data_IF_018578011662
#
_entry.id   IF_018578011662
#
_cell.length_a   1.000
_cell.length_b   1.000
_cell.length_c   1.000
_cell.angle_alpha   90.00
_cell.angle_beta   90.00
_cell.angle_gamma   90.00
#
_symmetry.space_group_name_H-M   'P 1'
#
loop_
_entity.id
_entity.type
_entity.pdbx_description
1 polymer ?
#
# COMPACT_ATOMS: atom_id res chain seq x y z
N UNK A 1 76.21 14.53 54.67
CA UNK A 1 74.98 13.32 53.85
C UNK A 1 74.27 14.30 53.29
N UNK A 2 73.65 14.36 52.35
CA UNK A 2 73.15 15.16 51.13
C UNK A 2 71.74 14.54 50.89
N UNK A 3 70.62 15.32 51.30
CA UNK A 3 69.49 14.32 50.95
C UNK A 3 68.57 15.39 50.06
N UNK A 4 68.95 14.75 48.33
CA UNK A 4 67.98 14.92 47.59
C UNK A 4 66.20 15.11 47.77
N UNK A 5 65.54 16.31 47.45
CA UNK A 5 64.20 16.24 47.21
C UNK A 5 63.97 15.85 46.31
N UNK A 6 63.46 14.43 45.27
CA UNK A 6 62.57 14.18 44.44
C UNK A 6 61.35 15.40 43.88
N UNK A 7 60.91 15.98 42.72
CA UNK A 7 59.87 16.85 42.37
C UNK A 7 59.10 15.79 41.64
N UNK A 8 58.06 15.40 42.41
CA UNK A 8 56.77 14.55 41.62
C UNK A 8 56.14 15.24 40.93
N UNK A 9 55.94 14.77 39.45
CA UNK A 9 55.86 15.62 38.09
C UNK A 9 54.38 14.72 38.14
N UNK A 10 53.32 15.81 38.19
CA UNK A 10 51.91 15.57 38.20
C UNK A 10 51.41 14.65 36.48
N UNK A 11 50.70 13.29 36.57
CA UNK A 11 50.10 12.85 35.63
C UNK A 11 48.97 13.98 34.86
N UNK A 12 48.57 14.34 33.86
CA UNK A 12 47.66 14.87 33.21
C UNK A 12 46.09 14.22 33.41
N UNK A 13 45.22 14.77 33.83
CA UNK A 13 43.89 13.89 33.78
C UNK A 13 43.22 13.25 32.64
N UNK A 14 42.53 12.19 32.53
CA UNK A 14 41.69 11.69 31.19
C UNK A 14 40.54 12.76 30.82
N UNK A 15 40.77 13.09 29.46
CA UNK A 15 39.86 13.67 28.76
C UNK A 15 38.24 13.39 28.85
N UNK A 16 37.55 14.01 29.42
CA UNK A 16 35.80 13.20 29.39
C UNK A 16 34.96 13.32 28.59
N UNK A 17 35.51 13.89 27.52
CA UNK A 17 34.50 14.30 26.53
C UNK A 17 34.37 13.51 25.26
N UNK A 18 34.98 12.53 25.43
CA UNK A 18 34.69 11.09 23.92
C UNK A 18 33.57 10.71 24.41
N UNK A 19 33.68 10.21 25.39
CA UNK A 19 32.18 8.85 25.80
C UNK A 19 31.04 9.21 25.62
N UNK A 20 30.67 10.54 25.56
CA UNK A 20 29.33 11.12 25.39
C UNK A 20 29.03 10.95 24.03
N UNK A 21 29.84 11.23 23.62
CA UNK A 21 30.03 11.61 21.69
C UNK A 21 29.37 10.18 21.23
N UNK A 22 30.05 9.40 21.57
CA UNK A 22 29.98 8.18 21.52
C UNK A 22 28.18 6.89 22.12
N UNK A 23 28.04 7.61 23.21
CA UNK A 23 26.82 6.73 23.82
C UNK A 23 25.76 7.55 22.79
N UNK A 24 25.79 9.21 22.72
CA UNK A 24 24.36 9.79 22.15
C UNK A 24 24.19 9.12 20.80
N UNK A 25 24.99 8.96 19.74
CA UNK A 25 25.06 8.26 18.54
C UNK A 25 24.61 6.90 18.39
N UNK A 26 24.94 6.29 19.83
CA UNK A 26 24.85 4.64 19.91
C UNK A 26 22.99 4.86 20.01
N UNK A 27 22.67 5.86 21.14
CA UNK A 27 21.25 5.83 21.38
C UNK A 27 20.27 6.30 20.32
N UNK A 28 21.06 7.25 19.29
CA UNK A 28 20.23 7.88 18.15
C UNK A 28 19.44 6.36 17.12
N UNK A 29 21.12 5.78 17.18
CA UNK A 29 20.92 4.50 15.97
C UNK A 29 19.89 3.49 16.49
N UNK A 30 20.03 3.24 17.78
CA UNK A 30 19.30 2.10 18.42
C UNK A 30 17.30 2.89 18.35
N UNK A 31 17.54 4.35 18.57
CA UNK A 31 16.34 5.08 18.09
C UNK A 31 15.35 5.31 16.82
N UNK A 32 16.67 4.89 15.76
CA UNK A 32 16.01 4.95 14.37
C UNK A 32 16.12 3.00 13.98
N UNK A 33 16.71 2.25 15.05
CA UNK A 33 16.52 0.84 14.51
C UNK A 33 14.92 0.69 15.05
N UNK A 34 14.29 1.11 15.88
CA UNK A 34 12.96 1.03 16.43
C UNK A 34 11.94 2.36 15.96
N UNK A 35 12.26 3.23 15.17
CA UNK A 35 11.11 3.98 14.60
C UNK A 35 10.35 2.99 13.96
N UNK A 36 8.67 3.19 13.81
CA UNK A 36 7.92 2.57 12.62
C UNK A 36 8.38 3.15 11.34
N UNK A 37 8.76 2.08 10.49
CA UNK A 37 8.36 2.49 8.94
C UNK A 37 7.58 3.43 9.06
N UNK A 38 7.61 5.05 8.41
CA UNK A 38 7.28 5.94 7.58
C UNK A 38 6.20 4.99 6.73
N UNK A 39 4.84 4.40 6.75
CA UNK A 39 4.38 3.83 5.86
C UNK A 39 3.54 5.07 4.74
N UNK A 40 3.34 4.93 3.79
CA UNK A 40 2.87 5.80 2.62
C UNK A 40 1.51 5.63 2.55
N UNK A 41 0.26 6.59 3.09
CA UNK A 41 -0.70 6.14 3.28
C UNK A 41 -1.17 6.49 1.70
N UNK A 42 -0.64 7.09 0.59
CA UNK A 42 -0.90 6.98 -0.76
C UNK A 42 -0.37 6.14 -1.63
N UNK A 43 -0.48 5.14 -2.70
CA UNK A 43 0.32 4.91 -3.65
C UNK A 43 -0.51 5.50 -5.03
N UNK A 44 0.54 5.64 -6.00
CA UNK A 44 0.33 6.18 -7.47
C UNK A 44 -0.22 4.85 -8.08
N UNK A 45 -1.17 4.15 -8.64
CA UNK A 45 -1.27 3.22 -9.44
C UNK A 45 -1.59 3.76 -11.12
N UNK A 46 -1.15 2.28 -11.69
CA UNK A 46 -1.79 2.23 -13.21
C UNK A 46 -2.41 1.17 -13.12
N UNK A 47 -3.44 1.02 -14.42
CA UNK A 47 -3.43 -0.23 -15.14
C UNK A 47 -3.78 -0.32 -16.63
N UNK A 48 -3.09 -1.02 -17.70
CA UNK A 48 -3.59 -0.75 -19.55
C UNK A 48 -3.46 -2.38 -19.51
N UNK A 49 -4.69 -2.35 -20.45
CA UNK A 49 -4.65 -3.92 -21.19
C UNK A 49 -6.44 -4.14 -21.82
N UNK A 50 -6.28 -4.18 -22.81
CA UNK A 50 -7.98 -5.05 -23.42
C UNK A 50 -8.78 -3.82 -24.06
N UNK A 51 -7.95 -2.40 -24.01
CA UNK A 51 -8.57 -0.88 -24.42
C UNK A 51 -8.74 -0.67 -23.39
N UNK A 52 -8.50 -0.60 -21.95
CA UNK A 52 -9.05 -0.09 -20.78
C UNK A 52 -7.84 0.74 -20.17
N UNK A 53 -7.64 1.46 -19.77
CA UNK A 53 -6.35 2.20 -19.03
C UNK A 53 -6.98 2.90 -17.80
N UNK A 54 -5.91 2.94 -16.85
CA UNK A 54 -6.60 4.03 -15.76
C UNK A 54 -4.73 4.43 -15.35
N UNK A 55 -4.74 5.28 -14.23
CA UNK A 55 -3.58 5.87 -13.86
C UNK A 55 -4.24 7.18 -12.55
N UNK A 56 -3.39 6.75 -11.97
CA UNK A 56 -3.90 7.94 -10.11
C UNK A 56 -3.02 7.79 -9.42
N UNK A 57 -3.93 8.11 -8.52
CA UNK A 57 -3.51 8.13 -6.94
C UNK A 57 -4.88 7.21 -6.21
N UNK A 58 -4.13 5.84 -4.98
CA UNK A 58 -5.07 5.56 -4.19
C UNK A 58 -4.76 6.22 -2.85
N UNK A 59 -5.50 6.69 -2.07
CA UNK A 59 -5.53 6.72 -0.73
C UNK A 59 -5.65 5.82 0.23
N UNK A 60 -5.35 4.70 1.11
CA UNK A 60 -5.06 3.80 1.73
C UNK A 60 -5.28 4.42 3.32
N UNK A 61 -6.19 3.18 4.05
CA UNK A 61 -6.22 3.75 5.68
C UNK A 61 -4.59 3.46 6.01
N UNK A 62 -4.61 4.94 7.50
CA UNK A 62 -3.22 4.27 8.20
C UNK A 62 -3.21 2.87 9.24
N UNK A 63 -4.16 2.59 8.94
CA UNK A 63 -4.14 1.15 10.20
C UNK A 63 -5.17 -0.17 9.06
N UNK A 64 -4.50 -1.37 9.22
CA UNK A 64 -4.78 -2.63 8.57
C UNK A 64 -6.14 -3.31 8.89
N UNK A 65 -6.60 -3.41 8.38
CA UNK A 65 -8.33 -3.90 8.50
C UNK A 65 -8.56 -5.14 9.30
N UNK A 66 -9.38 -4.50 10.27
CA UNK A 66 -9.39 -5.91 11.29
C UNK A 66 -10.04 -7.39 10.82
N UNK A 67 -9.06 -8.40 11.49
CA UNK A 67 -9.45 -10.11 10.64
C UNK A 67 -8.94 -10.07 9.30
N UNK A 68 -8.58 -9.22 8.27
CA UNK A 68 -7.54 -9.34 6.97
C UNK A 68 -6.58 -9.14 7.46
N UNK A 69 -5.70 -9.89 7.40
CA UNK A 69 -4.03 -9.87 7.30
C UNK A 69 -3.93 -9.32 5.81
N UNK A 70 -2.72 -8.02 6.40
CA UNK A 70 -1.70 -7.69 5.64
C UNK A 70 -3.00 -6.38 4.72
N UNK A 71 -4.21 -6.58 4.95
CA UNK A 71 -4.96 -5.20 3.82
C UNK A 71 -5.29 -4.51 5.01
N UNK A 72 -5.55 -3.41 3.68
CA UNK A 72 -5.58 -2.05 4.22
C UNK A 72 -6.54 -1.59 3.30
N UNK A 73 -7.59 -0.95 3.78
CA UNK A 73 -8.74 0.07 2.65
C UNK A 73 -8.07 0.86 1.93
N UNK A 74 -8.49 0.86 1.10
CA UNK A 74 -8.76 2.05 0.17
C UNK A 74 -9.95 3.01 0.53
N UNK A 75 -9.86 4.16 1.10
CA UNK A 75 -10.63 5.04 1.45
C UNK A 75 -10.54 6.23 0.63
N UNK A 76 -9.40 6.93 -0.95
CA UNK A 76 -10.00 7.45 -1.96
C UNK A 76 -8.77 6.73 -3.23
N UNK A 77 -9.86 7.67 -3.96
CA UNK A 77 -8.88 7.57 -5.33
C UNK A 77 -9.48 8.80 -6.19
N UNK A 78 -8.11 8.80 -7.25
CA UNK A 78 -8.24 10.26 -7.97
C UNK A 78 -7.45 9.68 -8.92
N UNK A 79 -7.60 10.32 -10.37
CA UNK A 79 -6.59 9.94 -11.60
C UNK A 79 -7.41 10.11 -13.01
N UNK A 80 -7.18 9.64 -13.82
CA UNK A 80 -8.10 9.71 -14.83
C UNK A 80 -8.19 7.97 -15.73
N UNK A 81 -9.64 8.16 -16.39
CA UNK A 81 -9.69 6.53 -16.87
C UNK A 81 -9.82 6.64 -18.17
N UNK A 82 -9.49 5.81 -19.24
CA UNK A 82 -10.05 5.43 -20.25
C UNK A 82 -10.29 4.35 -21.10
N UNK A 83 -11.15 4.19 -22.02
CA UNK A 83 -11.60 3.09 -22.68
C UNK A 83 -11.87 3.38 -23.75
N UNK A 84 -10.62 2.50 -24.63
CA UNK A 84 -10.98 2.71 -26.65
C UNK A 84 -12.52 2.11 -26.92
N UNK A 85 -13.02 0.92 -26.41
CA UNK A 85 -13.78 0.25 -26.90
C UNK A 85 -14.99 1.25 -26.72
N UNK A 86 -15.45 2.15 -26.01
CA UNK A 86 -16.61 2.85 -25.39
C UNK A 86 -16.45 4.57 -25.81
N UNK A 87 -15.04 4.29 -26.48
CA UNK A 87 -14.49 6.18 -27.49
C UNK A 87 -14.45 6.99 -25.52
N UNK A 88 -13.99 6.66 -24.49
CA UNK A 88 -13.67 7.34 -23.44
C UNK A 88 -12.17 7.64 -23.48
N UNK A 89 -12.09 8.80 -23.52
CA UNK A 89 -10.76 9.24 -23.01
C UNK A 89 -10.40 10.67 -22.07
N UNK A 90 -9.46 10.01 -20.94
CA UNK A 90 -8.81 10.61 -19.74
C UNK A 90 -10.42 11.02 -19.18
N UNK A 91 -11.19 10.64 -19.18
CA UNK A 91 -12.34 10.80 -18.33
C UNK A 91 -11.86 10.65 -17.02
N UNK A 92 -12.64 11.88 -16.29
CA UNK A 92 -11.79 11.65 -14.26
C UNK A 92 -12.54 10.95 -13.43
N UNK A 93 -11.50 10.33 -12.37
CA UNK A 93 -11.98 9.39 -11.69
C UNK A 93 -12.63 10.20 -10.81
N UNK A 94 -14.31 9.80 -10.69
CA UNK A 94 -14.61 11.10 -9.68
C UNK A 94 -15.22 11.09 -8.13
N UNK A 95 -14.76 9.16 -8.23
CA UNK A 95 -14.26 8.90 -6.51
C UNK A 95 -14.43 7.38 -6.32
N UNK A 96 -14.25 6.89 -5.17
CA UNK A 96 -14.23 5.64 -4.88
C UNK A 96 -15.76 5.14 -4.52
N UNK A 97 -16.08 3.74 -5.15
CA UNK A 97 -17.33 3.34 -4.38
C UNK A 97 -17.22 2.74 -3.35
N UNK A 98 -17.40 3.63 -2.01
CA UNK A 98 -17.56 3.28 -1.06
C UNK A 98 -18.58 1.83 -0.47
N UNK A 99 -17.65 1.22 0.30
CA UNK A 99 -18.46 -0.36 1.19
C UNK A 99 -17.80 -0.39 2.86
N UNK A 100 -18.70 -1.47 3.16
CA UNK A 100 -18.71 -1.33 4.67
C UNK A 100 -17.02 -2.51 4.73
N UNK A 101 -16.28 -3.06 5.78
CA UNK A 101 -15.22 -3.80 5.88
C UNK A 101 -15.81 -5.25 6.05
N UNK A 102 -15.26 -6.22 5.74
CA UNK A 102 -15.68 -7.37 5.59
C UNK A 102 -16.26 -7.60 7.06
N UNK A 103 -17.60 -7.97 7.47
CA UNK A 103 -18.08 -8.23 8.58
C UNK A 103 -17.77 -9.51 9.04
N UNK A 104 -17.88 -10.71 8.79
CA UNK A 104 -17.52 -11.85 8.64
C UNK A 104 -16.11 -12.37 7.88
N UNK A 105 -14.95 -12.73 8.58
CA UNK A 105 -13.59 -13.46 8.11
C UNK A 105 -13.98 -15.08 8.77
N UNK A 106 -14.45 -16.09 7.75
CA UNK A 106 -14.11 -17.40 8.08
C UNK A 106 -12.84 -17.45 8.79
N UNK A 107 -12.78 -18.72 9.29
CA UNK A 107 -11.63 -19.44 9.67
C UNK A 107 -10.37 -19.67 8.99
N UNK A 108 -10.75 -19.94 7.53
CA UNK A 108 -9.70 -20.19 6.67
C UNK A 108 -9.46 -18.60 6.07
N UNK A 109 -9.76 -17.40 6.44
CA UNK A 109 -9.85 -16.40 5.79
C UNK A 109 -10.46 -15.91 4.89
N UNK A 110 -11.33 -16.53 4.47
CA UNK A 110 -12.38 -16.58 3.39
C UNK A 110 -13.37 -15.34 4.03
N UNK A 111 -13.96 -14.40 3.24
CA UNK A 111 -14.91 -13.34 3.60
C UNK A 111 -15.97 -13.36 2.00
N UNK A 112 -17.12 -12.95 2.51
CA UNK A 112 -18.33 -12.05 1.30
C UNK A 112 -18.08 -10.67 1.35
N UNK A 113 -18.23 -10.64 -0.07
CA UNK A 113 -17.60 -8.94 -0.23
C UNK A 113 -18.78 -8.24 -0.06
N UNK A 114 -18.26 -7.13 0.81
CA UNK A 114 -19.32 -6.17 1.68
C UNK A 114 -19.88 -5.36 0.37
N UNK A 115 -19.02 -5.49 -0.53
CA UNK A 115 -19.98 -4.29 -2.37
C UNK A 115 -20.55 -5.84 -3.11
N UNK A 116 -21.67 -5.63 -4.03
CA UNK A 116 -21.88 -6.58 -4.69
C UNK A 116 -22.45 -5.57 -6.17
N UNK A 117 -22.51 -6.97 -7.05
CA UNK A 117 -23.54 -6.16 -8.17
C UNK A 117 -24.93 -5.80 -7.56
N UNK A 118 -25.58 -6.06 -6.74
CA UNK A 118 -26.69 -5.73 -6.42
C UNK A 118 -27.10 -4.79 -6.00
N UNK A 119 -26.10 -4.04 -6.03
CA UNK A 119 -25.40 -2.38 -5.59
C UNK A 119 -25.56 -1.35 -6.60
N UNK A 120 -25.74 -2.03 -8.03
CA UNK A 120 -26.01 -1.31 -9.18
C UNK A 120 -25.16 -0.81 -10.31
N UNK A 121 -24.01 -1.25 -9.55
CA UNK A 121 -22.40 -1.15 -10.36
C UNK A 121 -22.29 -2.58 -11.02
N UNK A 122 -22.87 -3.73 -11.06
CA UNK A 122 -22.32 -4.90 -12.12
C UNK A 122 -21.28 -5.68 -11.25
N UNK A 123 -20.12 -5.32 -10.26
CA UNK A 123 -19.09 -6.21 -9.76
C UNK A 123 -19.19 -5.92 -8.21
N UNK A 124 -18.34 -6.81 -7.98
CA UNK A 124 -18.27 -7.64 -6.27
C UNK A 124 -17.22 -6.82 -6.59
N UNK A 125 -16.73 -6.05 -4.81
CA UNK A 125 -15.86 -5.37 -4.72
C UNK A 125 -15.82 -5.11 -2.87
N UNK A 126 -14.84 -5.22 -2.27
CA UNK A 126 -14.05 -4.71 -0.87
C UNK A 126 -13.17 -3.69 -0.67
N UNK A 127 -12.86 -2.92 -1.92
CA UNK A 127 -11.69 -2.18 -1.45
C UNK A 127 -10.48 -2.63 -0.79
N UNK A 128 -10.35 -3.44 -0.80
CA UNK A 128 -9.04 -3.99 0.23
C UNK A 128 -7.37 -3.93 -0.79
N UNK A 129 -6.54 -3.29 -0.31
CA UNK A 129 -5.23 -3.43 -0.62
C UNK A 129 -4.14 -3.55 -0.12
N UNK A 130 -3.61 -4.85 -0.38
CA UNK A 130 -2.49 -5.35 -0.34
C UNK A 130 -1.24 -4.97 -0.30
N UNK A 131 -0.03 -3.99 -0.22
CA UNK A 131 0.76 -3.37 -0.11
C UNK A 131 2.45 -4.26 -0.66
N UNK A 132 1.80 -5.67 0.08
CA UNK A 132 2.93 -6.31 0.25
C UNK A 132 3.14 -7.41 -1.17
N UNK A 133 2.16 -7.03 -1.91
CA UNK A 133 1.84 -8.25 -3.19
C UNK A 133 1.19 -9.71 -2.92
N UNK A 134 0.39 -9.54 -1.13
CA UNK A 134 0.19 -10.49 -0.70
C UNK A 134 -1.15 -11.44 -0.60
N UNK A 135 -1.85 -10.50 -1.66
CA UNK A 135 -3.41 -10.92 -1.27
C UNK A 135 -4.04 -12.38 -0.55
N UNK A 136 -4.81 -12.83 -0.16
CA UNK A 136 -5.12 -14.05 0.22
C UNK A 136 -6.00 -15.02 -0.86
N UNK A 137 -6.25 -15.84 -0.72
CA UNK A 137 -7.46 -16.42 -1.71
C UNK A 137 -8.64 -16.04 -0.53
N UNK A 138 -9.64 -15.34 -0.94
CA UNK A 138 -10.31 -14.39 -0.03
C UNK A 138 -12.04 -15.18 -0.38
N UNK A 139 -11.89 -15.61 -1.63
CA UNK A 139 -13.36 -16.44 -2.35
C UNK A 139 -14.01 -17.55 -1.43
N UNK A 140 -15.52 -17.54 -0.51
CA UNK A 140 -15.64 -18.44 0.05
C UNK A 140 -16.13 -19.71 -1.15
N UNK A 141 -15.92 -20.86 -0.27
CA UNK A 141 -16.39 -22.29 -1.55
C UNK A 141 -17.76 -21.93 -1.69
N UNK A 142 -18.33 -21.85 -2.48
CA UNK A 142 -20.00 -22.21 -3.73
C UNK A 142 -19.74 -23.37 -4.32
N UNK A 143 -20.70 -23.97 -3.44
CA UNK A 143 -21.20 -25.21 -4.07
C UNK A 143 -21.70 -25.55 -4.67
N UNK A 144 -22.15 -24.39 -6.11
CA UNK A 144 -22.88 -24.13 -6.89
C UNK A 144 -22.28 -23.67 -8.09
N UNK A 145 -20.94 -23.25 -8.03
CA UNK A 145 -19.95 -22.68 -9.14
C UNK A 145 -19.61 -23.84 -9.81
N UNK A 146 -19.63 -23.96 -11.05
CA UNK A 146 -19.60 -25.42 -11.94
C UNK A 146 -17.97 -25.49 -12.34
N UNK A 147 -17.49 -24.39 -11.90
CA UNK A 147 -15.58 -24.36 -12.17
C UNK A 147 -15.02 -24.57 -10.27
N UNK A 148 -15.75 -24.59 -9.58
CA UNK A 148 -15.35 -25.21 -8.15
C UNK A 148 -14.48 -23.82 -7.43
N UNK A 149 -14.45 -24.08 -6.45
CA UNK A 149 -13.37 -23.20 -5.18
C UNK A 149 -12.22 -22.13 -6.68
N UNK A 150 -12.09 -21.31 -6.31
CA UNK A 150 -11.50 -20.31 -7.14
C UNK A 150 -10.14 -20.28 -5.30
N UNK A 151 -8.84 -20.85 -5.83
CA UNK A 151 -8.08 -20.82 -5.00
C UNK A 151 -6.48 -20.18 -5.25
N UNK A 152 -6.82 -19.27 -5.90
CA UNK A 152 -6.28 -18.52 -6.12
C UNK A 152 -5.78 -17.09 -5.51
N UNK A 153 -4.98 -16.58 -4.67
CA UNK A 153 -4.53 -15.41 -4.66
C UNK A 153 -3.05 -14.79 -5.01
N UNK A 154 -2.82 -13.26 -4.33
CA UNK A 154 -1.42 -12.90 -4.89
C UNK A 154 -1.49 -11.34 -5.60
N UNK A 155 -0.66 -10.74 -5.17
CA UNK A 155 -0.96 -9.54 -5.95
C UNK A 155 -1.43 -7.99 -5.05
N UNK A 156 -1.70 -7.06 -5.63
CA UNK A 156 -1.95 -5.76 -4.53
C UNK A 156 -3.39 -5.59 -4.32
N UNK A 157 -4.10 -6.62 -5.07
CA UNK A 157 -5.70 -6.45 -4.82
C UNK A 157 -5.96 -7.71 -4.80
N UNK A 158 -6.87 -7.97 -4.10
CA UNK A 158 -7.81 -9.71 -4.30
C UNK A 158 -8.73 -9.59 -5.61
N UNK A 159 -9.51 -10.74 -5.35
CA UNK A 159 -10.39 -11.36 -6.28
C UNK A 159 -11.33 -10.06 -6.35
N UNK A 160 -11.81 -9.13 -5.62
CA UNK A 160 -12.91 -8.74 -5.33
C UNK A 160 -12.80 -7.24 -5.64
N UNK A 161 -11.45 -6.57 -5.52
CA UNK A 161 -10.53 -5.63 -6.49
C UNK A 161 -11.34 -4.15 -6.15
N UNK A 162 -11.04 -3.52 -6.52
CA UNK A 162 -11.25 -1.69 -6.28
C UNK A 162 -12.10 -1.19 -7.26
N UNK A 163 -13.68 -0.75 -6.93
CA UNK A 163 -14.34 -0.25 -7.80
C UNK A 163 -14.28 1.14 -7.65
N UNK A 164 -14.50 2.23 -8.80
CA UNK A 164 -14.15 3.41 -8.56
C UNK A 164 -15.10 3.96 -9.64
N UNK A 165 -15.77 5.30 -9.52
CA UNK A 165 -16.18 5.84 -10.53
C UNK A 165 -15.63 6.81 -11.14
N UNK A 166 -16.19 7.24 -12.74
CA UNK A 166 -15.90 7.42 -13.63
C UNK A 166 -16.88 9.13 -14.24
N UNK A 167 -16.27 10.12 -14.79
CA UNK A 167 -17.36 11.17 -15.74
C UNK A 167 -18.03 10.52 -16.23
N UNK A 168 -18.75 10.64 -16.69
CA UNK A 168 -20.07 10.43 -17.78
C UNK A 168 -21.05 8.95 -17.06
N UNK A 169 -20.77 8.55 -15.79
CA UNK A 169 -21.69 7.50 -14.69
C UNK A 169 -21.49 6.39 -14.74
N UNK A 170 -19.63 6.29 -15.58
CA UNK A 170 -19.19 4.82 -15.70
C UNK A 170 -18.87 4.40 -14.01
N UNK A 171 -18.55 2.75 -13.36
CA UNK A 171 -18.00 2.09 -12.74
C UNK A 171 -17.07 1.49 -13.38
N UNK A 172 -15.91 1.60 -12.92
CA UNK A 172 -14.71 0.74 -12.95
C UNK A 172 -14.50 -0.42 -11.76
N UNK A 173 -14.04 -1.47 -11.94
CA UNK A 173 -13.39 -2.43 -11.45
C UNK A 173 -12.33 -2.88 -11.83
N UNK A 174 -11.25 -3.05 -10.66
CA UNK A 174 -9.84 -3.63 -11.27
C UNK A 174 -9.19 -4.50 -10.53
N UNK A 175 -8.96 -5.68 -10.15
CA UNK A 175 -9.19 -6.73 -9.16
C UNK A 175 -7.92 -7.59 -9.77
N UNK A 176 -7.07 -8.76 -8.64
CA UNK A 176 -6.15 -9.41 -8.99
C UNK A 176 -6.42 -10.96 -9.07
N UNK A 177 -6.53 -11.47 -10.23
CA UNK A 177 -6.78 -12.63 -10.07
C UNK A 177 -6.36 -13.90 -9.61
N UNK A 178 -4.64 -13.14 -8.70
CA UNK A 178 -3.92 -14.34 -8.01
C UNK A 178 -2.82 -14.36 -8.98
N UNK A 179 -1.94 -15.24 -8.23
CA UNK A 179 -1.35 -16.23 -9.31
C UNK A 179 -1.58 -17.61 -9.81
N UNK A 180 -1.93 -17.57 -11.08
CA UNK A 180 -2.52 -18.55 -11.75
C UNK A 180 -1.45 -19.65 -12.31
N UNK A 181 -2.16 -20.92 -12.48
CA UNK A 181 -0.92 -22.09 -12.85
C UNK A 181 -0.20 -21.71 -14.62
N UNK A 182 0.60 -22.19 -14.36
CA UNK A 182 1.42 -22.44 -15.55
C UNK A 182 2.09 -21.38 -16.05
N UNK A 183 2.42 -20.85 -17.40
CA UNK A 183 2.66 -19.62 -17.49
C UNK A 183 2.00 -18.58 -17.18
N UNK A 184 0.94 -18.34 -17.14
CA UNK A 184 0.23 -16.88 -16.90
C UNK A 184 0.78 -15.95 -15.41
N UNK A 185 1.38 -16.59 -14.26
CA UNK A 185 1.77 -16.25 -13.48
C UNK A 185 0.52 -15.25 -12.27
N UNK A 186 1.10 -14.14 -11.65
CA UNK A 186 0.52 -12.81 -11.38
C UNK A 186 -0.61 -12.50 -12.36
N UNK A 187 -1.48 -12.10 -12.56
CA UNK A 187 -2.26 -11.60 -13.11
C UNK A 187 -3.18 -10.49 -12.76
N UNK A 188 -3.91 -9.68 -13.58
CA UNK A 188 -5.44 -8.73 -12.86
C UNK A 188 -5.81 -9.04 -14.10
N UNK A 189 -7.28 -8.42 -13.68
CA UNK A 189 -8.53 -7.93 -14.88
C UNK A 189 -9.28 -6.23 -14.11
N UNK A 190 -9.63 -6.04 -15.12
CA UNK A 190 -10.23 -4.97 -15.10
C UNK A 190 -11.56 -5.05 -16.28
N UNK A 191 -12.93 -4.35 -15.29
CA UNK A 191 -14.06 -3.99 -16.17
C UNK A 191 -14.65 -2.48 -15.94
N UNK A 192 -15.46 -2.80 -16.87
CA UNK A 192 -16.10 -1.30 -16.88
C UNK A 192 -17.63 -1.59 -17.03
N UNK A 193 -18.52 -0.61 -16.11
CA UNK A 193 -19.92 -0.50 -16.45
C UNK A 193 -20.66 0.72 -16.73
N UNK A 194 -21.84 0.93 -17.10
CA UNK A 194 -22.22 2.30 -16.99
C UNK A 194 -23.79 1.82 -16.54
N UNK A 195 -24.66 2.11 -15.33
CA UNK A 195 -25.08 2.41 -14.67
C UNK A 195 -25.61 0.67 -14.28
N UNK A 196 -24.36 -0.01 -13.53
CA UNK A 196 -24.77 -1.38 -13.65
C UNK A 196 -24.96 -2.63 -14.64
N UNK A 197 -24.93 -1.91 -16.05
CA UNK A 197 -24.47 -2.95 -17.29
C UNK A 197 -23.18 -2.85 -17.60
N UNK A 198 -22.42 -3.87 -17.96
CA UNK A 198 -21.14 -4.40 -17.98
C UNK A 198 -20.59 -3.86 -19.60
N UNK A 199 -20.16 -3.23 -20.12
CA UNK A 199 -20.20 -3.06 -21.19
C UNK A 199 -18.79 -3.78 -21.89
N UNK A 200 -17.67 -4.02 -21.09
CA UNK A 200 -16.44 -4.92 -21.52
C UNK A 200 -16.73 -6.27 -20.80
N UNK A 201 -16.91 -7.15 -21.91
CA UNK A 201 -16.40 -8.76 -21.46
C UNK A 201 -15.33 -9.12 -22.41
N UNK A 202 -14.97 -9.79 -21.86
CA UNK A 202 -13.64 -10.76 -22.56
C UNK A 202 -14.75 -12.47 -22.06
N UNK A 203 -14.05 -13.38 -23.01
CA UNK A 203 -14.89 -14.87 -23.20
C UNK A 203 -14.19 -15.66 -22.02
N UNK A 204 -15.07 -16.43 -21.41
CA UNK A 204 -15.31 -16.93 -20.31
C UNK A 204 -14.84 -16.36 -18.92
N UNK A 205 -15.43 -17.53 -17.97
CA UNK A 205 -16.40 -17.00 -17.02
C UNK A 205 -16.27 -15.60 -16.09
N UNK A 206 -15.08 -14.72 -16.03
CA UNK A 206 -14.82 -13.46 -15.91
C UNK A 206 -15.10 -12.13 -16.36
N UNK A 207 -15.91 -11.49 -16.30
CA UNK A 207 -16.59 -10.28 -16.63
C UNK A 207 -15.27 -9.16 -16.53
N UNK A 208 -14.82 -9.37 -17.63
CA UNK A 208 -13.87 -7.76 -17.97
C UNK A 208 -12.66 -8.31 -19.04
N UNK A 209 -11.36 -7.44 -19.19
CA UNK A 209 -10.10 -8.12 -19.77
C UNK A 209 -8.96 -7.96 -18.33
N UNK A 210 -8.15 -8.99 -19.26
CA UNK A 210 -6.52 -8.87 -18.76
C UNK A 210 -6.15 -7.35 -18.68
N UNK A 211 -5.12 -7.13 -17.64
CA UNK A 211 -4.52 -5.43 -18.08
C UNK A 211 -3.13 -5.59 -16.94
N UNK A 212 -2.51 -5.02 -17.47
CA UNK A 212 -1.40 -5.12 -16.22
C UNK A 212 -1.25 -3.93 -15.50
N UNK A 213 -1.35 -4.06 -14.00
CA UNK A 213 -1.36 -3.33 -12.93
C UNK A 213 -0.39 -2.77 -11.90
N UNK A 214 -0.21 -1.34 -12.20
CA UNK A 214 0.77 -1.58 -10.87
C UNK A 214 0.29 -0.85 -10.00
N UNK A 215 1.04 -0.54 -8.50
CA UNK A 215 0.91 0.54 -7.64
C UNK A 215 2.11 0.40 -6.94
N UNK A 216 2.60 1.66 -6.75
CA UNK A 216 3.60 1.81 -5.60
C UNK A 216 3.56 2.91 -4.63
N UNK A 217 4.46 2.70 -3.14
CA UNK A 217 4.45 4.11 -2.59
C UNK A 217 4.44 5.43 -2.84
N UNK A 218 3.80 6.24 -2.86
CA UNK A 218 4.11 7.97 -3.21
C UNK A 218 5.36 8.05 -2.04
N UNK A 219 6.37 8.91 -2.99
CA UNK A 219 7.72 9.17 -2.28
C UNK A 219 7.47 10.59 -1.17
N UNK A 220 7.20 10.11 0.37
CA UNK A 220 6.79 11.39 1.26
C UNK A 220 8.40 12.66 1.15
N UNK A 221 7.72 13.42 0.68
CA UNK A 221 8.54 14.85 0.30
C UNK A 221 9.24 15.31 1.46
N UNK A 222 8.55 15.25 2.50
CA UNK A 222 9.20 16.00 3.91
C UNK A 222 9.87 15.42 5.21
N UNK A 223 9.34 13.70 5.33
CA UNK A 223 10.44 12.89 6.26
C UNK A 223 11.74 12.82 6.48
N UNK A 224 12.02 12.96 5.10
CA UNK A 224 13.70 13.25 4.93
C UNK A 224 14.35 14.43 5.03
N UNK A 225 13.20 15.78 4.73
CA UNK A 225 13.85 16.72 5.17
C UNK A 225 14.03 17.10 6.51
N UNK A 226 12.82 16.59 7.41
CA UNK A 226 12.32 17.09 8.59
C UNK A 226 13.55 16.21 9.42
N UNK A 227 13.62 14.99 9.07
CA UNK A 227 14.82 14.09 9.92
C UNK A 227 16.24 14.52 9.63
N UNK A 228 16.36 14.78 8.29
CA UNK A 228 17.89 15.21 8.20
C UNK A 228 18.02 16.90 9.29
N UNK A 229 16.87 17.83 9.04
CA UNK A 229 16.83 19.13 9.64
C UNK A 229 17.00 18.92 11.38
N UNK A 230 15.96 17.84 11.69
CA UNK A 230 16.49 17.15 12.72
C UNK A 230 17.48 16.86 13.63
N UNK A 231 18.33 16.18 12.65
CA UNK A 231 19.87 15.90 13.25
C UNK A 231 20.73 16.82 12.77
N UNK A 232 20.79 17.68 12.18
CA UNK A 232 21.58 19.30 11.73
C UNK A 232 21.62 20.13 13.47
N UNK A 233 19.71 20.29 13.76
CA UNK A 233 20.04 20.50 15.15
C UNK A 233 20.29 19.82 16.34
N UNK A 234 20.48 18.47 16.00
CA UNK A 234 20.63 17.98 17.42
C UNK A 234 22.10 18.10 17.75
N UNK A 235 22.90 18.15 16.30
CA UNK A 235 24.44 18.22 16.41
C UNK A 235 24.48 20.01 16.69
N UNK A 236 23.81 21.08 16.31
CA UNK A 236 23.67 21.82 16.94
C UNK A 236 23.81 22.42 18.63
N UNK A 237 23.03 21.42 19.28
CA UNK A 237 22.75 21.23 20.71
C UNK A 237 23.87 20.42 21.16
N UNK A 238 24.29 19.54 20.95
CA UNK A 238 25.69 18.63 21.46
C UNK A 238 26.98 19.73 20.91
N UNK A 239 27.06 20.42 19.65
CA UNK A 239 27.94 21.36 19.66
C UNK A 239 28.23 22.10 20.78
N UNK A 240 27.00 23.09 21.24
CA UNK A 240 27.23 24.23 22.17
C UNK A 240 27.09 23.68 23.73
N UNK A 241 26.59 22.73 23.82
CA UNK A 241 26.99 21.85 25.31
C UNK A 241 28.62 21.74 25.52
N UNK A 242 29.16 21.13 24.59
CA UNK A 242 30.92 20.77 24.61
C UNK A 242 31.63 21.78 24.55
N UNK A 243 31.00 23.34 23.99
CA UNK A 243 31.95 24.67 23.97
C UNK A 243 31.60 25.00 25.30
N UNK A 244 30.42 24.68 26.00
CA UNK A 244 29.95 26.03 27.47
C UNK A 244 31.30 24.55 28.61
#
# INVERSE_FOLDING_TARGET
MSFGTSSVKALPSPTKSRLGIFSLALALAATLAFTPSARADSYVFSFNGGGLSASGVLDVSNATVPGVPGAYQVTGIRGTFSDSNQGISNATITGLQTTGLPNVTNADGTFVPPGSPADGFGFSYDNLFYPGGNSPSVCPPDPTDPNGLYPFGGGTLDIYGLLFNVDGGYSVDVWSNGVLPGPLGLSYGAGDSLNGQKLTTFGEPFQGTSVNFTASPVPEPASLMLMGTGLLGLVGVVRRKLAA
#
